data_IF_698590309247
#
_entry.id   IF_698590309247
#
_cell.length_a   1.000
_cell.length_b   1.000
_cell.length_c   1.000
_cell.angle_alpha   90.00
_cell.angle_beta   90.00
_cell.angle_gamma   90.00
#
_symmetry.space_group_name_H-M   'P 1'
#
loop_
_entity.id
_entity.type
_entity.pdbx_description
1 polymer ?
#
# COMPACT_ATOMS: atom_id res chain seq x y z
N UNK A 1 -20.26 9.20 20.66
CA UNK A 1 -19.61 10.54 21.03
C UNK A 1 -19.24 11.70 19.61
N UNK A 2 -20.08 11.00 18.08
CA UNK A 2 -20.25 11.62 17.36
C UNK A 2 -21.02 13.00 17.20
N UNK A 3 -22.19 12.71 18.23
CA UNK A 3 -23.40 13.98 18.72
C UNK A 3 -22.51 15.63 19.27
N UNK A 4 -21.06 15.22 19.52
CA UNK A 4 -20.54 16.29 20.64
C UNK A 4 -19.71 16.77 19.43
N UNK A 5 -19.19 16.13 18.14
CA UNK A 5 -18.28 16.84 17.73
C UNK A 5 -18.88 17.71 16.29
N UNK A 6 -19.92 16.58 15.54
CA UNK A 6 -20.67 17.35 14.45
C UNK A 6 -22.05 17.37 14.66
N UNK A 7 -22.48 18.28 15.08
CA UNK A 7 -23.93 18.76 15.24
C UNK A 7 -24.74 18.03 14.10
N UNK A 8 -24.57 18.78 13.03
CA UNK A 8 -24.57 17.94 11.64
C UNK A 8 -23.99 17.72 10.52
N UNK A 9 -24.14 16.91 9.80
CA UNK A 9 -23.22 16.39 8.45
C UNK A 9 -24.20 17.66 7.30
N UNK A 10 -23.24 17.88 6.24
CA UNK A 10 -23.71 19.09 5.19
C UNK A 10 -24.83 18.57 4.74
N UNK A 11 -25.86 18.94 4.97
CA UNK A 11 -27.16 18.51 3.61
C UNK A 11 -26.72 18.41 2.20
N UNK A 12 -26.03 19.38 1.97
CA UNK A 12 -25.42 19.41 0.08
C UNK A 12 -24.62 18.65 0.00
N UNK A 13 -23.43 18.19 0.81
CA UNK A 13 -22.85 17.12 0.60
C UNK A 13 -23.63 15.57 0.46
N UNK A 14 -24.54 15.35 1.36
CA UNK A 14 -25.46 14.76 1.52
C UNK A 14 -26.43 14.30 0.38
N UNK A 15 -26.88 15.45 -0.50
CA UNK A 15 -27.32 15.25 -1.25
C UNK A 15 -26.71 15.33 -2.79
N UNK A 16 -25.50 15.76 -2.55
CA UNK A 16 -24.74 15.34 -4.01
C UNK A 16 -24.25 13.93 -3.84
N UNK A 17 -23.96 13.41 -2.71
CA UNK A 17 -23.39 11.93 -2.88
C UNK A 17 -25.04 10.95 -3.11
N UNK A 18 -26.35 11.39 -2.75
CA UNK A 18 -27.08 10.46 -3.11
C UNK A 18 -27.20 10.45 -4.32
N UNK A 19 -27.47 11.74 -5.10
CA UNK A 19 -27.58 11.56 -6.26
C UNK A 19 -26.56 11.05 -7.54
N UNK A 20 -24.87 11.40 -7.12
CA UNK A 20 -24.14 10.76 -7.70
C UNK A 20 -24.18 9.16 -7.03
N UNK A 21 -24.75 7.99 -6.21
CA UNK A 21 -25.57 7.16 -6.35
C UNK A 21 -26.21 6.49 -7.29
N UNK A 22 -27.71 7.53 -7.09
CA UNK A 22 -28.77 6.94 -7.43
C UNK A 22 -28.69 7.01 -9.31
N UNK A 23 -27.96 8.09 -9.59
CA UNK A 23 -27.40 8.39 -11.30
C UNK A 23 -26.68 6.98 -11.56
N UNK A 24 -26.27 6.15 -10.96
CA UNK A 24 -25.56 5.07 -11.43
C UNK A 24 -23.74 5.80 -11.42
N UNK A 25 -23.24 6.46 -11.43
CA UNK A 25 -21.88 7.47 -11.51
C UNK A 25 -20.96 6.97 -10.50
N UNK A 26 -21.28 6.13 -9.17
CA UNK A 26 -21.02 5.90 -8.21
C UNK A 26 -20.18 4.47 -8.56
N UNK A 27 -20.80 3.34 -9.38
CA UNK A 27 -21.24 1.98 -9.74
C UNK A 27 -19.80 1.73 -10.66
N UNK A 28 -20.35 3.07 -11.95
CA UNK A 28 -19.44 3.07 -13.02
C UNK A 28 -17.95 3.80 -12.30
N UNK A 29 -17.74 4.56 -11.55
CA UNK A 29 -16.05 4.89 -11.21
C UNK A 29 -15.59 3.66 -10.08
N UNK A 30 -16.70 2.62 -9.54
CA UNK A 30 -15.71 1.76 -8.42
C UNK A 30 -15.68 0.95 -9.74
N UNK A 31 -16.08 0.55 -10.88
CA UNK A 31 -15.87 -0.51 -11.55
C UNK A 31 -14.24 -0.63 -12.31
N UNK A 32 -14.94 0.77 -12.97
CA UNK A 32 -13.03 1.66 -13.37
C UNK A 32 -12.17 1.28 -12.65
N UNK A 33 -11.81 1.95 -10.82
CA UNK A 33 -11.24 1.99 -9.72
C UNK A 33 -10.45 0.14 -9.57
N UNK A 34 -11.42 -0.01 -9.59
CA UNK A 34 -11.29 -2.04 -9.55
C UNK A 34 -10.29 -2.33 -11.11
N UNK A 35 -10.36 -2.06 -12.06
CA UNK A 35 -9.46 -2.28 -13.26
C UNK A 35 -8.52 -1.81 -12.90
N UNK A 36 -8.26 -0.54 -13.35
CA UNK A 36 -6.51 0.27 -12.60
C UNK A 36 -6.36 -0.29 -11.48
N UNK A 37 -7.07 -0.53 -10.49
CA UNK A 37 -6.34 -1.19 -8.68
C UNK A 37 -5.65 -2.59 -9.59
N UNK A 38 -6.44 -3.08 -10.11
CA UNK A 38 -5.85 -4.89 -10.50
C UNK A 38 -5.01 -4.70 -11.12
N UNK A 39 -4.61 -4.17 -12.42
CA UNK A 39 -2.97 -3.72 -13.52
C UNK A 39 -2.37 -3.17 -12.00
N UNK A 40 -2.32 -2.24 -11.41
CA UNK A 40 -0.93 -1.74 -10.17
C UNK A 40 -0.81 -2.63 -9.06
N UNK A 41 -1.96 -4.03 -9.08
CA UNK A 41 -1.82 -4.89 -7.89
C UNK A 41 -0.69 -5.97 -8.89
N UNK A 42 -1.48 -6.82 -10.00
CA UNK A 42 -0.33 -7.52 -10.58
C UNK A 42 0.73 -7.26 -10.86
N UNK A 43 0.71 -5.85 -11.52
CA UNK A 43 2.31 -5.08 -11.84
C UNK A 43 3.30 -5.08 -10.40
N UNK A 44 2.45 -4.69 -9.46
CA UNK A 44 3.23 -4.79 -8.37
C UNK A 44 4.12 -6.55 -7.90
N UNK A 45 3.37 -7.00 -8.12
CA UNK A 45 3.64 -8.83 -7.55
C UNK A 45 4.35 -9.34 -8.85
N UNK A 46 4.40 -8.65 -9.99
CA UNK A 46 5.04 -9.10 -10.58
C UNK A 46 6.58 -8.65 -10.55
N UNK A 47 6.32 -7.37 -10.31
CA UNK A 47 7.75 -6.66 -9.87
C UNK A 47 8.71 -7.18 -9.00
N UNK A 48 8.11 -7.47 -7.85
CA UNK A 48 8.46 -7.96 -6.45
C UNK A 48 8.89 -9.23 -7.19
N UNK A 49 8.72 -10.34 -7.79
CA UNK A 49 8.86 -11.49 -8.00
C UNK A 49 10.24 -11.40 -9.03
N UNK A 50 10.09 -10.42 -9.43
CA UNK A 50 11.42 -10.12 -10.30
C UNK A 50 12.92 -9.32 -9.78
N UNK A 51 12.45 -8.64 -8.73
CA UNK A 51 13.26 -7.79 -8.20
C UNK A 51 14.23 -8.04 -6.75
N UNK A 52 13.01 -8.68 -5.76
CA UNK A 52 12.95 -8.80 -4.44
C UNK A 52 13.72 -10.52 -4.27
N UNK A 53 14.47 -10.27 -3.50
CA UNK A 53 15.51 -11.73 -3.12
C UNK A 53 14.50 -13.06 -2.68
N UNK A 54 14.49 -13.58 -2.68
CA UNK A 54 14.36 -15.20 -2.85
C UNK A 54 13.86 -15.80 -1.31
N UNK A 55 14.64 -14.94 -0.50
CA UNK A 55 14.26 -15.26 0.92
C UNK A 55 13.61 -13.97 1.57
N UNK A 56 12.31 -13.31 0.88
CA UNK A 56 11.45 -12.48 1.22
C UNK A 56 10.08 -12.91 0.60
N UNK A 57 9.31 -13.20 1.60
CA UNK A 57 7.91 -13.25 1.67
C UNK A 57 6.82 -12.21 1.94
N UNK A 58 5.95 -12.08 0.79
CA UNK A 58 4.68 -11.17 0.44
C UNK A 58 3.27 -12.11 0.94
N UNK A 59 2.42 -11.06 1.04
CA UNK A 59 0.84 -11.32 0.85
C UNK A 59 0.15 -11.57 -0.88
N UNK A 60 -0.46 -12.06 -1.08
CA UNK A 60 -0.97 -12.22 -2.34
C UNK A 60 -2.51 -11.60 -2.20
N UNK A 61 -3.23 -10.20 -1.81
CA UNK A 61 -4.18 -9.59 -1.05
C UNK A 61 -5.44 -9.80 -2.50
N UNK A 62 -6.19 -10.16 -2.04
CA UNK A 62 -7.66 -10.67 -3.04
C UNK A 62 -8.95 -9.10 -2.52
N UNK A 63 -8.12 -8.11 -2.54
CA UNK A 63 -8.38 -6.68 -2.05
C UNK A 63 -7.80 -6.05 -1.21
N UNK A 64 -8.22 -4.16 -1.37
CA UNK A 64 -7.61 -3.44 -0.55
C UNK A 64 -6.43 -2.51 -1.22
N UNK A 65 -5.39 -2.07 -0.77
CA UNK A 65 -4.46 -1.36 -1.53
C UNK A 65 -3.04 -1.52 -1.19
N UNK A 66 -2.89 -3.07 -0.02
CA UNK A 66 -1.86 -3.17 -0.14
C UNK A 66 -1.30 -4.31 0.42
N UNK A 67 -0.24 -4.65 0.08
CA UNK A 67 1.08 -6.09 0.25
C UNK A 67 1.99 -5.87 1.46
N UNK A 68 1.47 -6.47 1.91
CA UNK A 68 2.35 -7.05 3.53
C UNK A 68 3.70 -7.69 3.15
N UNK A 69 4.93 -7.37 3.41
CA UNK A 69 6.41 -7.86 2.96
C UNK A 69 7.05 -8.37 4.10
N UNK A 70 7.26 -9.48 4.33
CA UNK A 70 8.00 -10.26 5.74
C UNK A 70 9.46 -10.34 4.97
N UNK A 71 9.98 -9.66 5.92
CA UNK A 71 11.79 -9.87 6.08
C UNK A 71 12.52 -10.87 7.20
N UNK A 72 13.49 -11.57 6.51
CA UNK A 72 14.63 -12.47 7.89
C UNK A 72 14.56 -11.90 8.92
N UNK A 73 14.64 -12.66 10.18
CA UNK A 73 14.27 -11.75 11.52
C UNK A 73 15.69 -10.80 11.45
N UNK A 74 16.82 -11.01 11.22
CA UNK A 74 18.01 -10.35 10.93
C UNK A 74 18.23 -9.16 10.54
N UNK A 75 17.15 -8.82 9.54
CA UNK A 75 17.17 -7.69 8.82
C UNK A 75 16.62 -6.22 9.36
N UNK A 76 17.87 -5.22 9.36
CA UNK A 76 18.19 -3.85 10.00
C UNK A 76 17.28 -2.66 9.18
N UNK A 77 15.82 -3.38 9.41
CA UNK A 77 14.26 -2.33 9.11
C UNK A 77 14.50 -0.84 9.28
N UNK A 78 15.86 -0.53 10.12
CA UNK A 78 15.82 1.29 10.11
C UNK A 78 17.04 1.66 8.80
N UNK A 79 17.86 0.93 9.24
CA UNK A 79 18.79 1.04 7.55
C UNK A 79 17.84 1.32 6.38
N UNK A 80 17.34 -0.08 5.99
CA UNK A 80 16.45 -0.28 5.08
C UNK A 80 15.42 0.90 4.63
N UNK A 81 14.30 1.22 6.09
CA UNK A 81 13.96 2.57 5.75
C UNK A 81 14.50 3.96 5.25
N UNK A 82 15.26 3.99 6.12
CA UNK A 82 16.64 5.40 5.80
C UNK A 82 17.17 5.02 4.28
N UNK A 83 17.39 4.17 3.87
CA UNK A 83 18.24 3.88 2.30
C UNK A 83 16.42 4.44 1.46
N UNK A 84 15.29 3.67 1.58
CA UNK A 84 14.07 3.67 0.83
C UNK A 84 13.71 5.44 1.09
N UNK A 85 14.08 5.82 1.78
CA UNK A 85 13.70 7.49 2.17
C UNK A 85 14.74 8.04 1.24
N UNK A 86 15.54 8.23 1.67
CA UNK A 86 16.41 8.70 0.43
C UNK A 86 16.82 8.85 -0.96
N UNK A 87 15.93 7.18 -1.30
CA UNK A 87 15.71 6.96 -2.88
C UNK A 87 14.19 7.78 -3.06
N UNK A 88 13.64 8.38 -2.36
CA UNK A 88 11.89 8.82 -2.14
C UNK A 88 10.97 7.88 -2.15
N UNK A 89 11.51 6.81 -1.46
CA UNK A 89 10.14 5.70 -1.69
C UNK A 89 10.12 5.70 0.05
N UNK A 90 8.73 5.87 0.56
CA UNK A 90 7.95 5.52 1.92
C UNK A 90 7.96 4.39 2.03
N UNK A 91 7.89 3.43 2.97
CA UNK A 91 7.08 1.87 3.25
C UNK A 91 6.91 2.35 4.31
N UNK A 92 5.59 1.92 4.85
CA UNK A 92 4.96 1.76 5.97
C UNK A 92 5.50 0.53 6.83
N UNK A 93 6.36 0.96 7.54
CA UNK A 93 7.39 -0.09 8.60
C UNK A 93 6.35 -0.87 9.53
N UNK A 94 6.71 -2.48 9.64
CA UNK A 94 5.20 -3.32 9.61
C UNK A 94 5.58 -2.64 11.68
N UNK A 95 6.54 -2.05 12.60
CA UNK A 95 6.51 -1.96 13.97
C UNK A 95 5.07 -1.40 13.87
N UNK A 96 4.77 -0.36 13.04
CA UNK A 96 3.71 0.23 13.37
C UNK A 96 2.49 -0.23 13.78
N UNK A 97 2.39 -1.23 12.90
CA UNK A 97 0.78 -2.31 12.86
C UNK A 97 0.69 -3.56 13.74
N UNK A 98 1.86 -3.70 14.40
CA UNK A 98 1.93 -4.72 15.92
C UNK A 98 0.81 -3.94 16.67
N UNK A 99 0.96 -4.65 17.87
CA UNK A 99 0.04 -3.76 19.01
C UNK A 99 0.24 -4.00 20.06
N UNK A 100 1.20 -4.55 20.29
CA UNK A 100 2.40 -4.50 21.32
C UNK A 100 3.56 -3.84 20.98
N UNK A 101 3.66 -3.19 19.39
CA UNK A 101 4.78 -2.67 18.95
C UNK A 101 6.22 -3.93 18.56
N UNK A 102 6.04 -5.22 18.87
CA UNK A 102 6.45 -5.94 18.90
C UNK A 102 6.10 -7.39 17.74
N UNK A 103 7.16 -7.27 17.05
CA UNK A 103 6.97 -8.43 16.21
C UNK A 103 8.22 -8.27 14.71
N UNK A 104 8.35 -9.05 13.69
CA UNK A 104 9.20 -9.37 13.17
C UNK A 104 9.34 -8.64 11.84
N UNK A 105 10.42 -8.51 11.21
CA UNK A 105 10.89 -7.57 9.94
C UNK A 105 10.01 -7.69 9.28
N UNK A 106 9.35 -6.47 8.91
CA UNK A 106 8.17 -6.49 7.91
C UNK A 106 7.58 -5.00 7.37
N UNK A 107 7.38 -4.52 6.45
CA UNK A 107 6.80 -3.32 5.64
C UNK A 107 5.71 -3.68 5.12
N UNK A 108 4.69 -2.78 4.73
CA UNK A 108 3.37 -2.59 3.94
C UNK A 108 3.78 -1.66 2.11
N UNK A 109 3.62 -2.04 1.52
CA UNK A 109 3.67 -1.18 0.50
C UNK A 109 2.25 -0.88 -0.39
N UNK A 110 2.28 0.52 -0.68
CA UNK A 110 1.23 0.67 -1.14
C UNK A 110 0.90 0.30 -3.12
N UNK A 111 0.32 -0.29 -3.99
CA UNK A 111 0.15 -0.06 -5.32
C UNK A 111 -0.95 0.74 -5.86
N UNK A 112 -1.73 1.82 -4.91
CA UNK A 112 -2.20 2.71 -5.77
C UNK A 112 -1.15 3.91 -6.35
N UNK A 113 -0.45 3.33 -7.09
CA UNK A 113 0.87 4.78 -7.89
C UNK A 113 0.52 4.15 -8.96
N UNK A 114 1.15 5.20 -9.95
CA UNK A 114 1.68 4.75 -11.34
C UNK A 114 2.17 3.50 -11.52
N UNK A 115 2.12 3.22 -12.98
CA UNK A 115 2.09 1.54 -13.14
C UNK A 115 4.13 2.13 -13.30
N UNK A 116 4.50 2.87 -13.60
CA UNK A 116 6.17 3.20 -14.06
C UNK A 116 6.43 3.46 -12.57
N UNK A 117 5.55 4.35 -11.35
CA UNK A 117 6.09 4.41 -10.04
C UNK A 117 6.23 3.22 -9.44
N UNK A 118 5.32 2.26 -9.39
CA UNK A 118 5.29 0.88 -9.20
C UNK A 118 6.95 0.14 -9.67
N UNK A 119 6.66 0.27 -10.66
CA UNK A 119 7.99 -0.92 -11.75
C UNK A 119 9.36 -0.56 -10.72
N UNK A 120 9.47 0.78 -10.91
CA UNK A 120 10.46 1.59 -10.40
C UNK A 120 11.10 1.43 -9.17
N UNK A 121 9.89 1.99 -8.24
CA UNK A 121 10.00 1.82 -6.52
C UNK A 121 10.38 0.25 -5.86
N UNK A 122 9.71 -0.81 -6.52
CA UNK A 122 10.45 -2.04 -6.28
C UNK A 122 11.59 -2.33 -6.87
N UNK A 123 11.69 -2.17 -7.90
CA UNK A 123 13.44 -2.40 -8.23
C UNK A 123 14.61 -1.69 -7.53
N UNK A 124 14.14 -0.29 -7.26
CA UNK A 124 15.05 0.22 -6.34
C UNK A 124 15.22 -0.26 -4.85
N UNK A 125 14.00 -0.55 -4.44
CA UNK A 125 13.87 -1.34 -3.35
C UNK A 125 14.31 -2.59 -2.72
N UNK A 126 13.98 -3.44 -4.08
CA UNK A 126 14.98 -4.66 -4.46
C UNK A 126 16.69 -4.55 -4.15
N UNK A 127 17.20 -3.59 -4.62
CA UNK A 127 18.51 -3.18 -4.65
C UNK A 127 18.44 -3.09 -3.12
N UNK A 128 17.86 -2.30 -2.63
CA UNK A 128 18.13 -1.87 -1.15
C UNK A 128 18.15 -3.04 0.11
N UNK A 129 17.07 -4.26 -0.68
CA UNK A 129 17.07 -5.26 0.02
C UNK A 129 18.09 -6.43 -0.18
N UNK A 130 18.65 -6.38 -1.44
CA UNK A 130 20.11 -7.57 -1.40
C UNK A 130 20.90 -6.92 -0.76
N UNK A 131 21.25 -5.40 -0.75
CA UNK A 131 22.61 -5.10 0.23
C UNK A 131 22.26 -4.75 2.22
N UNK A 132 20.86 -5.65 2.27
CA UNK A 132 20.86 -5.65 3.60
C UNK A 132 20.18 -6.89 4.06
N UNK A 133 20.42 -7.67 3.08
CA UNK A 133 20.28 -9.72 3.61
C UNK A 133 21.53 -10.50 3.24
#
# INVERSE_FOLDING_TARGET
>A
MKLLHDLHVSTVTQAITSEYIASGHYRRHLNHLRSINHQRHDLMLQSMEQYFPSSIRWTVPNGGLFIWVQLPNHTPMQSVGQQAAAQKILIGRGKLFFPDGQGYPAFRLNFSQSLENIERGVAILGDILKQNL
#
